data_IF_212401360710
#
_entry.id   IF_212401360710
#
_cell.length_a   1.000
_cell.length_b   1.000
_cell.length_c   1.000
_cell.angle_alpha   90.00
_cell.angle_beta   90.00
_cell.angle_gamma   90.00
#
_symmetry.space_group_name_H-M   'P 1'
#
loop_
_entity.id
_entity.type
_entity.pdbx_description
1 polymer ?
#
# COMPACT_ATOMS: atom_id res chain seq x y z
N UNK A 1 6.67 -14.19 0.65
CA UNK A 1 7.81 -13.58 0.13
C UNK A 1 9.25 -13.30 1.39
N UNK A 2 8.94 -13.91 2.73
CA UNK A 2 10.02 -14.00 3.57
C UNK A 2 10.91 -14.84 3.61
N UNK A 3 10.89 -15.73 2.18
CA UNK A 3 11.76 -16.84 2.32
C UNK A 3 12.65 -16.88 0.51
N UNK A 4 13.27 -15.88 0.23
CA UNK A 4 14.19 -15.17 -0.57
C UNK A 4 14.99 -14.42 0.35
N UNK A 5 16.42 -14.76 0.85
CA UNK A 5 17.49 -13.99 1.32
C UNK A 5 17.61 -12.73 0.51
N UNK A 6 17.24 -11.90 0.21
CA UNK A 6 17.75 -11.01 -0.34
C UNK A 6 18.07 -9.72 -0.05
N UNK A 7 19.38 -8.72 -0.16
CA UNK A 7 19.96 -8.03 0.67
C UNK A 7 19.42 -7.38 1.31
N UNK A 8 18.01 -6.79 0.67
CA UNK A 8 17.00 -6.20 1.29
C UNK A 8 16.44 -6.75 2.32
N UNK A 9 16.09 -7.94 2.65
CA UNK A 9 15.52 -8.64 3.55
C UNK A 9 16.38 -8.71 4.87
N UNK A 10 17.65 -8.38 4.57
CA UNK A 10 19.18 -8.06 5.88
C UNK A 10 18.71 -7.05 6.52
N UNK A 11 18.54 -5.97 5.94
CA UNK A 11 18.32 -4.61 5.99
C UNK A 11 16.81 -4.22 6.97
N UNK A 12 16.17 -5.07 6.20
CA UNK A 12 14.80 -4.43 7.05
C UNK A 12 14.54 -5.77 7.64
N UNK A 13 13.41 -5.81 9.00
CA UNK A 13 12.41 -6.71 8.94
C UNK A 13 11.34 -7.07 9.14
N UNK A 14 10.96 -5.68 8.53
CA UNK A 14 9.22 -5.90 8.39
C UNK A 14 8.95 -4.96 7.19
N UNK A 15 8.13 -4.38 6.17
CA UNK A 15 7.82 -3.92 5.05
C UNK A 15 9.23 -3.48 4.05
N UNK A 16 9.75 -4.53 3.61
CA UNK A 16 11.20 -4.61 3.03
C UNK A 16 11.19 -3.27 1.89
N UNK A 17 10.05 -3.97 1.13
CA UNK A 17 9.99 -3.13 0.19
C UNK A 17 9.70 -1.25 0.20
N UNK A 18 8.99 -1.05 1.02
CA UNK A 18 8.03 -0.09 1.78
C UNK A 18 9.43 1.25 2.14
N UNK A 19 10.09 0.17 2.99
CA UNK A 19 11.40 1.12 3.21
C UNK A 19 12.32 1.05 2.18
N UNK A 20 12.41 0.50 1.42
CA UNK A 20 13.53 0.29 -0.02
C UNK A 20 12.90 1.65 -0.65
N UNK A 21 11.53 1.70 -0.79
CA UNK A 21 10.62 2.99 -1.51
C UNK A 21 11.15 4.40 -0.81
N UNK A 22 11.06 4.30 -0.08
CA UNK A 22 11.49 5.54 1.23
C UNK A 22 12.82 5.74 1.21
N UNK A 23 13.52 5.05 0.85
CA UNK A 23 15.11 5.08 1.18
C UNK A 23 15.48 6.26 -0.83
N UNK A 24 14.76 5.00 -1.45
CA UNK A 24 15.24 5.38 -2.65
C UNK A 24 14.55 7.26 -3.09
N UNK A 25 13.52 7.55 -2.14
CA UNK A 25 13.10 8.44 -2.24
C UNK A 25 13.62 9.55 -1.53
N UNK A 26 14.79 9.43 -0.46
CA UNK A 26 15.87 10.17 0.14
C UNK A 26 16.85 10.26 -0.70
N UNK A 27 16.98 9.26 -1.41
CA UNK A 27 18.40 9.29 -2.11
C UNK A 27 17.97 10.18 -3.49
N UNK A 28 16.45 9.95 -4.28
CA UNK A 28 16.47 11.40 -5.30
C UNK A 28 17.08 12.86 -4.58
N UNK A 29 15.83 13.01 -3.54
CA UNK A 29 15.59 13.83 -3.02
C UNK A 29 16.96 14.61 -2.52
N UNK A 30 18.32 13.42 -2.49
CA UNK A 30 19.28 14.33 -2.46
C UNK A 30 20.66 14.70 -3.75
N UNK A 31 19.86 14.35 -4.64
CA UNK A 31 20.61 14.30 -6.00
C UNK A 31 20.77 16.16 -6.08
N UNK A 32 21.72 16.62 -6.67
CA UNK A 32 21.88 17.80 -7.39
C UNK A 32 21.10 18.05 -8.42
N UNK A 33 19.68 19.65 -7.62
CA UNK A 33 18.79 19.75 -8.59
C UNK A 33 17.89 19.32 -8.18
N UNK A 34 17.36 18.32 -7.25
CA UNK A 34 16.31 17.26 -7.21
C UNK A 34 15.69 17.23 -5.82
N UNK A 35 16.38 18.17 -5.07
CA UNK A 35 15.26 18.90 -3.69
C UNK A 35 14.42 19.74 -3.95
N UNK A 36 13.08 18.86 -4.20
CA UNK A 36 12.20 19.96 -4.28
C UNK A 36 11.68 20.60 -2.88
N UNK A 37 12.37 20.02 -1.63
CA UNK A 37 12.03 20.52 -0.32
C UNK A 37 13.06 21.78 0.25
N UNK A 38 14.27 22.11 -0.71
CA UNK A 38 15.24 22.90 -0.55
C UNK A 38 14.84 23.87 0.41
N UNK A 39 13.51 24.64 0.21
CA UNK A 39 12.82 25.94 0.83
C UNK A 39 12.54 26.26 1.90
N UNK A 40 12.19 24.71 2.36
CA UNK A 40 11.76 24.61 4.01
C UNK A 40 12.94 24.60 4.95
N UNK A 41 12.59 25.23 6.38
CA UNK A 41 13.58 24.90 7.07
C UNK A 41 13.64 23.52 7.47
N UNK A 42 14.86 23.59 8.50
CA UNK A 42 15.18 21.93 8.89
C UNK A 42 14.27 20.94 9.63
N UNK A 43 13.26 22.14 10.30
CA UNK A 43 12.61 21.44 10.82
C UNK A 43 11.45 20.95 10.14
N UNK A 44 10.88 21.65 9.38
CA UNK A 44 9.25 21.43 8.12
C UNK A 44 10.01 20.30 7.23
N UNK A 45 11.49 20.25 6.97
CA UNK A 45 12.13 19.18 6.24
C UNK A 45 11.77 18.33 6.62
N UNK A 46 12.44 18.29 8.27
CA UNK A 46 12.02 16.20 8.84
C UNK A 46 10.75 16.47 9.00
N UNK A 47 9.77 17.06 9.81
CA UNK A 47 8.60 16.80 9.45
C UNK A 47 7.41 15.95 7.93
N UNK A 48 8.37 17.11 6.94
CA UNK A 48 7.85 16.36 5.41
C UNK A 48 8.53 14.71 5.30
N UNK A 49 9.78 14.78 5.65
CA UNK A 49 10.16 13.49 5.06
C UNK A 49 9.91 12.63 5.92
N UNK A 50 9.23 13.01 7.61
CA UNK A 50 8.68 11.63 8.61
C UNK A 50 7.19 11.18 8.07
N UNK A 51 6.49 12.70 7.16
CA UNK A 51 5.16 12.67 6.71
C UNK A 51 5.18 11.00 5.68
N UNK A 52 6.24 11.66 4.17
CA UNK A 52 6.43 10.64 3.36
C UNK A 52 7.19 9.28 3.77
N UNK A 53 7.70 9.04 4.84
CA UNK A 53 8.00 7.88 5.47
C UNK A 53 6.85 6.86 5.80
N UNK A 54 5.80 7.80 6.84
CA UNK A 54 4.84 7.42 7.32
C UNK A 54 3.73 6.92 6.37
N UNK A 55 3.66 8.08 5.21
CA UNK A 55 2.89 6.96 3.90
C UNK A 55 3.15 6.26 3.11
N UNK A 56 4.50 6.13 3.06
CA UNK A 56 4.83 4.77 2.03
C UNK A 56 5.21 4.12 2.90
N UNK A 57 5.54 4.17 3.80
CA UNK A 57 4.74 2.67 5.35
C UNK A 57 3.82 1.72 5.29
N UNK A 58 2.63 2.73 5.25
CA UNK A 58 0.92 2.58 5.18
C UNK A 58 0.83 1.79 4.00
N UNK A 59 1.34 1.94 2.97
CA UNK A 59 1.23 1.22 1.53
C UNK A 59 1.50 -0.83 1.82
N UNK A 60 2.63 -1.24 2.51
CA UNK A 60 2.22 -2.04 3.06
C UNK A 60 1.01 -2.85 3.23
N UNK A 61 0.44 -3.21 2.45
CA UNK A 61 -1.20 -4.47 3.21
C UNK A 61 -0.69 -4.91 4.71
N UNK A 62 -0.18 -5.82 4.79
CA UNK A 62 0.06 -6.15 6.11
C UNK A 62 -0.19 -5.36 7.39
N UNK A 63 0.03 -3.74 6.94
CA UNK A 63 -0.28 -2.79 8.03
C UNK A 63 -1.69 -2.54 7.85
N UNK A 64 -2.54 -2.69 7.16
CA UNK A 64 -4.23 -2.17 7.16
C UNK A 64 -4.59 -2.59 7.57
N UNK A 65 -4.68 -3.84 8.35
CA UNK A 65 -5.79 -4.53 8.87
C UNK A 65 -5.61 -4.03 10.54
N UNK A 66 -4.25 -4.23 10.50
CA UNK A 66 -4.35 -3.31 12.30
C UNK A 66 -4.40 -1.87 12.44
N UNK A 67 -4.04 -1.23 11.55
CA UNK A 67 -4.86 0.52 11.13
C UNK A 67 -6.28 0.81 11.20
N UNK A 68 -6.68 -0.01 10.17
CA UNK A 68 -8.40 -0.23 10.03
C UNK A 68 -8.90 -0.67 11.52
N UNK A 69 -8.91 -1.53 11.93
CA UNK A 69 -9.28 -2.21 13.38
C UNK A 69 -8.96 -0.80 14.26
N UNK A 70 -8.21 -0.34 14.84
CA UNK A 70 -7.71 0.85 15.62
C UNK A 70 -8.65 2.07 15.10
N UNK A 71 -8.54 2.59 13.34
CA UNK A 71 -9.38 3.52 13.21
C UNK A 71 -10.94 3.12 13.81
N UNK A 72 -11.69 1.64 13.23
CA UNK A 72 -12.70 2.07 13.80
C UNK A 72 -12.93 1.58 14.99
N UNK A 73 -12.34 1.31 16.20
CA UNK A 73 -12.17 1.78 17.46
C UNK A 73 -12.76 3.00 17.82
N UNK A 74 -11.87 3.88 17.58
CA UNK A 74 -11.90 5.45 17.70
C UNK A 74 -13.39 5.72 17.11
N UNK A 75 -13.32 5.80 15.96
CA UNK A 75 -14.64 6.06 15.35
C UNK A 75 -15.70 5.71 16.10
N UNK A 76 -15.87 4.68 16.40
CA UNK A 76 -17.03 3.84 17.28
C UNK A 76 -17.77 4.26 18.42
N UNK A 77 -16.16 4.87 19.28
CA UNK A 77 -16.20 5.49 20.62
C UNK A 77 -16.68 7.06 20.43
N UNK A 78 -16.83 7.27 19.40
CA UNK A 78 -16.98 8.87 18.89
C UNK A 78 -16.42 9.88 19.26
N UNK A 79 -15.03 9.38 19.57
CA UNK A 79 -13.87 10.44 19.95
C UNK A 79 -13.04 10.91 18.92
N UNK A 80 -12.96 10.83 17.41
CA UNK A 80 -12.48 11.13 16.69
C UNK A 80 -12.57 12.45 16.40
N UNK A 81 -11.01 13.21 16.49
CA UNK A 81 -10.39 14.31 16.21
C UNK A 81 -9.34 14.47 14.72
N UNK A 82 -9.55 15.48 14.20
CA UNK A 82 -8.49 15.35 12.89
C UNK A 82 -7.27 16.36 13.26
N UNK A 83 -7.48 16.83 14.66
CA UNK A 83 -6.24 17.43 15.61
C UNK A 83 -5.66 17.04 15.73
N UNK A 84 -5.84 15.81 16.51
CA UNK A 84 -4.85 14.29 17.07
C UNK A 84 -3.92 14.13 16.16
N UNK A 85 -2.49 14.13 16.28
CA UNK A 85 -1.97 13.52 15.27
C UNK A 85 -2.09 11.77 15.25
N UNK A 86 -2.33 11.26 15.89
CA UNK A 86 -2.40 9.46 16.17
C UNK A 86 -3.60 9.36 15.12
N UNK A 87 -4.74 10.26 15.49
CA UNK A 87 -5.92 9.81 14.74
C UNK A 87 -5.85 10.17 12.76
N UNK A 88 -5.11 11.57 12.80
CA UNK A 88 -4.94 11.90 11.45
C UNK A 88 -3.89 10.76 10.71
N UNK A 89 -3.04 10.37 11.47
CA UNK A 89 -1.95 8.98 10.69
C UNK A 89 -2.51 7.94 10.50
N UNK A 90 -3.55 7.40 11.39
CA UNK A 90 -4.38 6.44 11.36
C UNK A 90 -5.54 6.47 9.81
N UNK A 91 -6.18 8.03 9.32
CA UNK A 91 -6.51 8.15 8.58
C UNK A 91 -5.84 7.98 7.30
N UNK A 92 -4.62 8.63 7.60
CA UNK A 92 -3.50 9.07 6.24
C UNK A 92 -3.21 7.20 6.09
N UNK A 93 -2.82 7.02 6.82
CA UNK A 93 -2.66 5.35 6.01
C UNK A 93 -3.82 4.61 5.87
N UNK A 94 -4.84 4.77 6.07
CA UNK A 94 -6.22 4.19 5.46
C UNK A 94 -6.23 4.65 4.01
N UNK A 95 -6.19 6.15 3.77
CA UNK A 95 -6.20 6.39 3.07
C UNK A 95 -5.21 5.99 1.90
N UNK A 96 -3.90 6.02 1.84
CA UNK A 96 -2.82 5.62 1.36
C UNK A 96 -2.95 4.11 0.69
N UNK A 97 -3.83 3.46 1.43
CA UNK A 97 -3.90 2.00 0.86
C UNK A 97 -4.87 2.43 0.16
N UNK A 98 -6.27 3.32 0.20
CA UNK A 98 -6.98 3.26 -0.52
C UNK A 98 -6.52 4.23 -2.10
N UNK A 99 -5.63 4.78 -1.77
CA UNK A 99 -4.88 5.19 -2.88
C UNK A 99 -3.92 4.02 -3.95
N UNK A 100 -3.78 2.99 -3.07
CA UNK A 100 -2.97 2.21 -3.77
C UNK A 100 -4.36 1.29 -4.42
N UNK A 101 -4.98 0.98 -3.78
CA UNK A 101 -6.13 0.19 -4.19
C UNK A 101 -7.04 1.22 -5.47
N UNK A 102 -6.65 1.75 -5.81
CA UNK A 102 -7.78 2.80 -6.37
C UNK A 102 -8.23 2.16 -7.78
N UNK A 103 -7.55 1.63 -8.11
CA UNK A 103 -7.58 0.63 -9.38
C UNK A 103 -9.33 -0.19 -9.53
N UNK A 104 -9.81 -0.57 -8.52
CA UNK A 104 -10.69 -1.54 -8.13
C UNK A 104 -12.09 -0.14 -7.60
N UNK A 105 -11.75 1.10 -8.24
CA UNK A 105 -12.89 1.91 -8.19
C UNK A 105 -13.21 2.49 -9.80
N UNK A 106 -12.17 1.98 -10.59
CA UNK A 106 -12.55 2.40 -12.19
C UNK A 106 -13.59 2.32 -12.53
N UNK A 107 -14.06 2.72 -14.28
CA UNK A 107 -14.56 1.98 -14.83
C UNK A 107 -14.10 0.52 -15.16
N UNK A 108 -15.00 -0.58 -15.22
CA UNK A 108 -14.93 -1.80 -15.38
C UNK A 108 -13.83 -2.14 -16.86
N UNK A 109 -13.98 -1.54 -17.91
CA UNK A 109 -12.97 -1.64 -19.03
C UNK A 109 -11.27 -1.38 -18.25
N UNK A 110 -11.21 -0.38 -17.66
CA UNK A 110 -9.67 -0.01 -16.91
C UNK A 110 -9.87 -1.29 -15.82
N UNK A 111 -10.42 -1.17 -14.97
CA UNK A 111 -9.71 -2.11 -14.10
C UNK A 111 -9.58 -3.68 -14.35
N UNK A 112 -10.45 -4.04 -15.63
CA UNK A 112 -10.08 -5.00 -16.13
C UNK A 112 -8.71 -5.02 -16.56
N UNK A 113 -7.93 -4.49 -17.31
CA UNK A 113 -7.04 -4.14 -17.77
C UNK A 113 -5.35 -3.82 -17.07
N UNK A 114 -5.96 -3.36 -15.70
CA UNK A 114 -5.00 -3.23 -14.52
C UNK A 114 -4.96 -4.48 -13.80
N UNK A 115 -6.31 -4.49 -13.49
CA UNK A 115 -5.83 -6.65 -13.11
C UNK A 115 -4.99 -7.40 -13.85
N UNK A 116 -5.25 -7.40 -15.30
CA UNK A 116 -4.33 -8.17 -16.06
C UNK A 116 -2.68 -7.79 -16.24
N UNK A 117 -2.47 -6.77 -16.18
CA UNK A 117 -0.84 -6.33 -15.97
C UNK A 117 -0.64 -6.90 -14.39
N UNK A 118 -1.20 -6.59 -13.43
CA UNK A 118 -1.03 -7.30 -12.37
C UNK A 118 -0.77 -8.29 -11.64
N UNK A 119 -1.53 -8.96 -12.68
CA UNK A 119 -1.51 -11.25 -12.47
C UNK A 119 -0.25 -11.63 -13.17
N UNK A 120 0.15 -10.64 -14.24
CA UNK A 120 1.22 -10.94 -15.25
C UNK A 120 2.32 -10.87 -14.22
N UNK A 121 2.73 -10.09 -13.16
CA UNK A 121 3.66 -9.20 -12.41
C UNK A 121 3.51 -10.78 -11.44
N UNK A 122 2.49 -10.89 -10.81
CA UNK A 122 2.46 -12.25 -10.27
C UNK A 122 2.87 -13.44 -10.24
N UNK A 123 2.60 -13.54 -12.18
CA UNK A 123 2.73 -14.87 -12.61
C UNK A 123 4.46 -15.16 -13.18
N UNK A 124 5.09 -14.14 -13.40
CA UNK A 124 6.24 -13.48 -13.66
C UNK A 124 7.46 -14.26 -11.96
N UNK A 125 6.50 -13.47 -10.98
CA UNK A 125 7.45 -14.33 -9.47
C UNK A 125 6.92 -15.76 -9.38
N UNK A 126 5.67 -15.90 -9.78
CA UNK A 126 5.61 -17.49 -9.17
C UNK A 126 6.27 -18.30 -10.64
N UNK A 127 6.97 -18.17 -11.43
CA UNK A 127 7.85 -18.48 -12.37
C UNK A 127 9.19 -18.59 -11.93
N UNK A 128 9.52 -17.51 -11.28
CA UNK A 128 10.44 -17.24 -10.42
C UNK A 128 10.70 -18.35 -9.31
N UNK A 129 9.44 -18.28 -8.22
CA UNK A 129 9.67 -19.26 -7.25
C UNK A 129 9.45 -20.68 -7.88
N UNK A 130 9.25 -21.18 -9.21
CA UNK A 130 8.92 -22.57 -9.46
C UNK A 130 10.66 -22.72 -10.20
N UNK A 131 11.05 -22.10 -10.66
CA UNK A 131 12.62 -22.18 -11.09
C UNK A 131 13.43 -22.67 -9.95
N UNK A 132 13.25 -21.56 -9.14
CA UNK A 132 13.88 -22.12 -7.71
C UNK A 132 13.67 -23.61 -6.71
N UNK A 133 12.65 -24.15 -7.48
CA UNK A 133 12.16 -25.58 -6.89
C UNK A 133 10.47 -25.03 -5.38
N UNK A 134 10.44 -24.04 -5.63
CA UNK A 134 9.18 -23.39 -4.45
C UNK A 134 7.62 -23.72 -5.29
N UNK A 135 6.56 -24.70 -5.94
CA UNK A 135 5.44 -24.35 -5.43
C UNK A 135 4.99 -23.09 -5.36
N UNK A 136 4.46 -22.04 -6.20
CA UNK A 136 3.95 -20.81 -6.15
C UNK A 136 2.87 -20.72 -5.48
N UNK A 137 1.74 -20.09 -4.53
CA UNK A 137 0.58 -19.98 -4.22
C UNK A 137 0.08 -19.39 -5.78
N UNK A 138 -1.71 -20.07 -5.10
CA UNK A 138 -2.35 -20.19 -6.75
C UNK A 138 -2.36 -18.32 -7.15
N UNK A 139 -2.75 -17.85 -6.29
CA UNK A 139 -2.83 -16.01 -7.02
C UNK A 139 -1.18 -16.20 -8.13
N UNK A 140 -0.36 -16.61 -7.82
CA UNK A 140 0.99 -16.56 -8.67
C UNK A 140 0.97 -17.67 -9.73
N UNK A 141 0.19 -18.57 -9.55
CA UNK A 141 0.34 -19.56 -10.29
C UNK A 141 -0.74 -19.51 -11.87
N UNK A 142 0.26 -19.42 -12.76
CA UNK A 142 -0.34 -19.11 -14.36
C UNK A 142 -1.31 -20.36 -14.83
N UNK A 143 -1.10 -21.06 -14.52
CA UNK A 143 -1.94 -22.37 -14.61
C UNK A 143 -3.36 -22.52 -14.26
N UNK A 144 -3.58 -21.34 -12.93
CA UNK A 144 -4.45 -21.04 -12.08
C UNK A 144 -5.19 -19.95 -12.74
N UNK A 145 -4.88 -19.60 -13.82
CA UNK A 145 -5.75 -18.43 -13.92
C UNK A 145 -7.43 -18.18 -14.01
N UNK A 146 -7.30 -19.66 -14.36
CA UNK A 146 -9.45 -19.52 -13.89
C UNK A 146 -10.08 -19.25 -12.71
N UNK A 147 -9.30 -19.16 -11.72
CA UNK A 147 -9.55 -19.04 -10.48
C UNK A 147 -9.28 -17.56 -10.35
N UNK A 148 -8.80 -16.54 -11.38
CA UNK A 148 -9.24 -15.16 -11.30
C UNK A 148 -10.50 -14.19 -10.95
N UNK A 149 -11.27 -14.96 -11.27
CA UNK A 149 -12.29 -13.95 -11.20
C UNK A 149 -12.62 -13.86 -9.67
N UNK A 150 -12.69 -15.41 -9.24
CA UNK A 150 -12.95 -15.69 -7.79
C UNK A 150 -12.17 -14.95 -6.58
N UNK A 151 -10.44 -14.98 -6.87
CA UNK A 151 -9.82 -14.31 -6.32
C UNK A 151 -9.96 -12.98 -6.52
N UNK A 152 -10.23 -11.67 -7.54
CA UNK A 152 -10.74 -10.73 -7.59
C UNK A 152 -11.93 -10.47 -6.34
N UNK A 153 -13.09 -11.25 -6.44
CA UNK A 153 -14.44 -10.77 -5.69
C UNK A 153 -13.74 -10.76 -4.19
N UNK A 154 -12.78 -11.92 -4.12
CA UNK A 154 -12.15 -12.18 -2.68
C UNK A 154 -11.49 -10.68 -2.35
N UNK A 155 -10.60 -10.21 -2.85
CA UNK A 155 -9.51 -8.99 -2.73
C UNK A 155 -10.24 -7.55 -2.92
N UNK A 156 -11.21 -7.79 -3.71
CA UNK A 156 -12.48 -6.55 -3.20
C UNK A 156 -13.26 -6.40 -2.11
N UNK A 157 -13.51 -7.62 -1.75
CA UNK A 157 -14.77 -7.65 -0.60
C UNK A 157 -13.97 -7.29 0.91
N UNK A 158 -12.50 -7.75 0.77
CA UNK A 158 -11.22 -7.96 2.57
C UNK A 158 -10.75 -6.47 2.23
N UNK A 159 -10.32 -5.81 0.82
CA UNK A 159 -9.59 -5.09 0.53
C UNK A 159 -9.90 -3.64 0.44
N UNK A 160 -10.04 -3.72 -1.33
CA UNK A 160 -10.95 -2.06 -1.34
C UNK A 160 -11.99 -1.69 -1.14
N UNK A 161 -13.29 -2.68 -0.25
CA UNK A 161 -14.08 -1.78 -0.41
C UNK A 161 -14.12 -1.57 1.18
N UNK A 162 -13.47 -2.08 1.97
CA UNK A 162 -13.27 -1.49 2.98
C UNK A 162 -12.05 -0.24 3.57
N UNK A 163 -11.35 0.00 2.52
CA UNK A 163 -10.85 0.98 2.33
C UNK A 163 -10.64 2.48 1.95
N UNK A 164 -11.66 1.85 0.58
CA UNK A 164 -12.40 2.88 -0.39
C UNK A 164 -13.63 4.05 0.68
N UNK A 165 -14.43 2.70 1.39
CA UNK A 165 -15.50 2.95 1.87
C UNK A 165 -15.21 3.79 3.50
N UNK A 166 -13.98 3.73 4.45
CA UNK A 166 -13.69 4.17 5.21
C UNK A 166 -13.03 5.40 4.74
N UNK A 167 -12.70 5.61 3.62
CA UNK A 167 -12.23 7.16 3.04
C UNK A 167 -13.39 7.89 2.94
N UNK A 168 -14.75 7.11 2.35
CA UNK A 168 -15.79 7.85 1.90
C UNK A 168 -16.52 8.40 2.81
N UNK A 169 -16.93 7.74 4.25
CA UNK A 169 -17.06 8.10 5.57
C UNK A 169 -16.96 9.07 6.09
N UNK A 170 -15.80 9.21 5.98
CA UNK A 170 -14.92 10.51 6.78
C UNK A 170 -14.98 12.05 6.10
N UNK A 171 -15.42 12.15 5.13
CA UNK A 171 -15.79 13.47 3.54
C UNK A 171 -14.36 13.44 3.67
N UNK A 172 -13.22 13.12 3.46
CA UNK A 172 -12.21 13.09 3.05
C UNK A 172 -11.68 12.59 1.27
N UNK A 173 -12.89 11.75 0.88
CA UNK A 173 -12.85 11.96 -0.49
C UNK A 173 -14.13 11.58 -1.18
N UNK A 174 -14.82 12.72 -1.69
CA UNK A 174 -15.84 12.34 -2.86
C UNK A 174 -15.31 11.42 -4.23
N UNK A 175 -15.22 10.49 -4.17
CA UNK A 175 -14.83 9.75 -4.88
C UNK A 175 -16.33 9.60 -5.96
N UNK A 176 -16.31 10.46 -7.00
CA UNK A 176 -17.53 10.65 -7.62
C UNK A 176 -19.25 10.80 -7.06
#
# INVERSE_FOLDING_TARGET
MKTMMTPLASIYTTSVMEHHHFNQTVTILQQDGHNILKTMTSAEYKQALSLIKHCILATDLALFFSNKAELNKILESGNYNIHDEHHRRLTQAILMTGCDLIASAKPWYIQTETVKVIFEEFYEQGDAERMNGRDPIPMMDRNKAHELPQMQVGAHLRNALPALFVAQQNGCIRLL
#
